data_IF_359392447213
#
_entry.id   IF_359392447213
#
_cell.length_a   1.000
_cell.length_b   1.000
_cell.length_c   1.000
_cell.angle_alpha   90.00
_cell.angle_beta   90.00
_cell.angle_gamma   90.00
#
_symmetry.space_group_name_H-M   'P 1'
#
loop_
_entity.id
_entity.type
_entity.pdbx_description
1 polymer ?
#
# COMPACT_ATOMS: atom_id res chain seq x y z
N UNK A 1 -19.33 -9.20 4.74
CA UNK A 1 -17.83 -9.98 4.38
C UNK A 1 -17.72 -9.11 3.07
N UNK A 2 -16.90 -8.47 2.36
CA UNK A 2 -16.14 -7.78 1.28
C UNK A 2 -15.97 -8.65 0.67
N UNK A 3 -16.84 -8.88 -0.78
CA UNK A 3 -16.14 -9.65 -2.10
C UNK A 3 -15.12 -9.06 -2.67
N UNK A 4 -13.91 -10.10 -3.09
CA UNK A 4 -12.64 -9.16 -3.66
C UNK A 4 -12.84 -8.40 -4.01
N UNK A 5 -14.02 -8.24 -5.21
CA UNK A 5 -14.17 -7.13 -6.25
C UNK A 5 -14.48 -5.48 -5.51
N UNK A 6 -15.35 -5.75 -3.94
CA UNK A 6 -15.68 -4.44 -3.17
C UNK A 6 -14.09 -4.46 -2.92
N UNK A 7 -13.35 -4.94 -2.42
CA UNK A 7 -11.82 -5.21 -1.36
C UNK A 7 -11.31 -4.33 -3.04
N UNK A 8 -10.97 -4.84 -3.68
CA UNK A 8 -10.11 -4.20 -4.95
C UNK A 8 -10.36 -3.17 -5.43
N UNK A 9 -11.99 -2.34 -5.38
CA UNK A 9 -12.40 -1.05 -5.47
C UNK A 9 -12.11 -0.41 -4.41
N UNK A 10 -12.44 -0.85 -3.14
CA UNK A 10 -12.31 0.19 -2.44
C UNK A 10 -10.84 0.65 -1.98
N UNK A 11 -9.81 -0.18 -2.22
CA UNK A 11 -8.95 0.05 -2.09
C UNK A 11 -8.02 0.51 -2.85
N UNK A 12 -8.27 0.46 -4.59
CA UNK A 12 -8.04 1.48 -5.65
C UNK A 12 -8.34 2.62 -4.95
N UNK A 13 -9.79 2.90 -4.71
CA UNK A 13 -9.89 4.70 -4.48
C UNK A 13 -9.11 5.14 -3.05
N UNK A 14 -8.76 4.63 -2.52
CA UNK A 14 -8.08 4.90 -1.13
C UNK A 14 -7.06 4.91 -1.69
N UNK A 15 -6.08 4.06 -2.87
CA UNK A 15 -5.02 4.55 -3.01
C UNK A 15 -4.89 5.83 -4.30
N UNK A 16 -6.25 6.08 -4.90
CA UNK A 16 -6.14 7.43 -5.51
C UNK A 16 -6.28 8.05 -4.80
N UNK A 17 -6.81 8.31 -3.70
CA UNK A 17 -6.60 9.32 -2.34
C UNK A 17 -5.79 9.56 -1.65
N UNK A 18 -4.62 8.84 -1.03
CA UNK A 18 -3.74 8.55 -0.41
C UNK A 18 -2.49 8.19 -1.01
N UNK A 19 -2.47 7.44 -1.88
CA UNK A 19 -0.70 7.18 -2.44
C UNK A 19 -0.97 7.07 -3.82
N UNK A 20 -1.70 8.25 -4.34
CA UNK A 20 -1.49 8.76 -6.26
C UNK A 20 -0.34 7.98 -6.96
N UNK A 21 0.65 7.62 -6.44
CA UNK A 21 1.89 6.83 -7.27
C UNK A 21 1.67 5.05 -7.39
N UNK A 22 0.83 4.75 -6.86
CA UNK A 22 0.72 3.51 -6.52
C UNK A 22 -1.02 2.69 -7.12
N UNK A 23 -0.92 1.81 -7.86
CA UNK A 23 -1.71 0.81 -8.69
C UNK A 23 -1.82 -0.42 -8.14
N UNK A 24 -2.66 -0.70 -8.44
CA UNK A 24 -3.02 -2.66 -7.90
C UNK A 24 -2.29 -3.05 -9.47
N UNK A 25 -1.63 -4.00 -9.42
CA UNK A 25 -1.16 -4.96 -10.81
C UNK A 25 -1.33 -6.27 -10.57
N UNK A 26 -2.47 -6.86 -9.74
CA UNK A 26 -2.82 -8.22 -9.91
C UNK A 26 -4.65 -8.20 -9.31
N UNK A 27 -4.45 -9.77 -9.33
CA UNK A 27 -5.50 -10.03 -8.44
C UNK A 27 -5.46 -9.88 -6.83
N UNK A 28 -7.07 -9.28 -6.50
CA UNK A 28 -7.52 -9.46 -4.84
C UNK A 28 -7.67 -10.88 -4.70
N UNK A 29 -7.16 -11.22 -3.65
CA UNK A 29 -7.30 -12.61 -3.02
C UNK A 29 -7.49 -12.80 -1.86
N UNK A 30 -8.82 -13.48 -1.26
CA UNK A 30 -8.75 -13.73 0.17
C UNK A 30 -7.69 -14.76 0.41
N UNK A 31 -7.33 -14.39 1.89
CA UNK A 31 -6.21 -15.26 2.27
C UNK A 31 -7.10 -16.19 3.02
N UNK A 32 -6.70 -17.37 3.55
CA UNK A 32 -6.47 -18.31 4.10
C UNK A 32 -5.67 -18.13 5.64
N UNK A 33 -6.30 -18.55 6.39
CA UNK A 33 -5.62 -18.65 8.15
C UNK A 33 -4.69 -20.25 8.41
N UNK A 34 -5.24 -21.09 7.05
CA UNK A 34 -4.44 -22.54 6.96
C UNK A 34 -3.46 -22.25 5.96
N UNK A 35 -3.06 -21.37 5.53
CA UNK A 35 -1.59 -21.50 4.58
C UNK A 35 -0.46 -20.94 5.17
N UNK A 36 0.67 -21.33 5.57
CA UNK A 36 1.62 -21.11 5.86
C UNK A 36 2.57 -19.54 5.06
N UNK A 37 2.22 -19.43 3.79
CA UNK A 37 2.66 -19.03 3.20
C UNK A 37 1.96 -17.45 3.51
N UNK A 38 0.22 -17.50 3.30
CA UNK A 38 -0.45 -16.25 3.80
C UNK A 38 -0.10 -15.33 4.86
N UNK A 39 -0.07 -14.39 5.05
CA UNK A 39 -0.10 -13.61 5.74
C UNK A 39 -0.97 -12.18 6.37
N UNK A 40 -2.10 -13.24 6.64
CA UNK A 40 -2.95 -12.70 7.65
C UNK A 40 -3.18 -12.16 8.53
N UNK A 41 -4.47 -11.02 9.07
CA UNK A 41 -4.34 -10.88 10.47
C UNK A 41 -5.93 -11.13 11.24
N UNK A 42 -6.19 -12.09 10.16
CA UNK A 42 -7.78 -12.72 10.60
C UNK A 42 -8.39 -13.06 10.11
N UNK A 43 -9.63 -13.26 9.97
CA UNK A 43 -10.66 -14.00 8.45
C UNK A 43 -11.13 -12.64 7.78
N UNK A 44 -11.39 -12.54 6.85
CA UNK A 44 -11.65 -11.51 5.96
C UNK A 44 -10.55 -10.49 5.82
N UNK A 45 -9.10 -11.29 5.71
CA UNK A 45 -7.89 -10.31 4.86
C UNK A 45 -7.68 -10.79 3.99
N UNK A 46 -7.18 -10.13 2.86
CA UNK A 46 -7.07 -9.83 1.36
C UNK A 46 -5.72 -9.46 1.21
N UNK A 47 -5.29 -10.13 0.21
CA UNK A 47 -3.81 -9.90 -0.65
C UNK A 47 -3.88 -9.26 -1.92
N UNK A 48 -3.07 -9.27 -2.30
CA UNK A 48 -3.00 -7.55 -3.25
C UNK A 48 -1.27 -7.33 -3.91
N UNK A 49 -1.11 -6.65 -5.56
CA UNK A 49 0.03 -6.72 -5.54
C UNK A 49 0.02 -4.77 -6.17
N UNK A 50 0.59 -4.52 -5.41
CA UNK A 50 1.19 -3.21 -5.72
C UNK A 50 2.40 -2.98 -6.69
N UNK A 51 2.55 -2.23 -7.49
CA UNK A 51 3.10 -1.24 -8.14
C UNK A 51 3.15 0.07 -7.82
N UNK A 52 4.42 0.87 -7.67
CA UNK A 52 4.33 2.38 -8.16
C UNK A 52 5.17 2.90 -9.01
N UNK A 53 4.06 3.57 -9.42
CA UNK A 53 4.81 3.57 -11.63
C UNK A 53 5.57 4.71 -11.68
N UNK A 54 6.13 5.24 -10.65
CA UNK A 54 7.10 6.42 -10.83
C UNK A 54 8.77 5.87 -10.19
N UNK A 55 8.62 5.07 -9.64
CA UNK A 55 9.67 3.94 -9.09
C UNK A 55 9.81 2.71 -9.78
N UNK A 56 9.05 1.65 -9.82
CA UNK A 56 8.89 0.66 -10.10
C UNK A 56 8.69 -0.03 -9.34
N UNK A 57 8.72 0.39 -7.90
CA UNK A 57 8.75 -0.55 -6.70
C UNK A 57 7.30 -1.71 -7.00
N UNK A 58 7.79 -2.58 -6.37
CA UNK A 58 6.74 -3.55 -5.86
C UNK A 58 6.27 -4.11 -4.63
N UNK A 59 5.17 -4.18 -4.05
CA UNK A 59 4.93 -4.38 -2.83
C UNK A 59 3.88 -5.19 -2.73
N UNK A 60 3.96 -6.56 -2.18
CA UNK A 60 3.08 -7.94 -2.21
C UNK A 60 2.66 -7.63 -0.69
N UNK A 61 1.43 -7.51 -1.05
CA UNK A 61 0.55 -7.99 0.70
C UNK A 61 -0.16 -8.77 0.73
N UNK A 62 -0.24 -9.77 1.78
CA UNK A 62 -1.20 -10.99 2.05
C UNK A 62 0.40 -12.07 1.85
N UNK A 63 1.02 -11.92 1.61
CA UNK A 63 2.39 -13.12 1.60
C UNK A 63 3.81 -12.87 2.56
N UNK A 64 3.92 -13.71 2.84
CA UNK A 64 5.62 -13.49 4.17
C UNK A 64 6.49 -13.66 3.44
N UNK A 65 6.46 -13.89 1.83
CA UNK A 65 7.70 -14.46 1.13
C UNK A 65 7.72 -14.53 -0.01
N UNK A 66 8.43 -14.51 -0.99
CA UNK A 66 8.08 -14.46 -2.45
C UNK A 66 9.49 -14.32 -3.26
N UNK A 67 9.13 -14.69 -4.64
CA UNK A 67 10.33 -14.50 -5.74
C UNK A 67 10.77 -13.26 -6.39
N UNK A 68 9.20 -12.92 -6.44
CA UNK A 68 9.49 -11.50 -6.93
C UNK A 68 10.67 -10.46 -6.63
N UNK A 69 11.65 -9.90 -7.57
CA UNK A 69 12.82 -9.78 -7.02
C UNK A 69 12.34 -7.73 -7.21
N UNK A 70 12.96 -7.41 -5.82
CA UNK A 70 12.85 -5.92 -5.58
C UNK A 70 11.41 -5.77 -4.76
N UNK A 71 10.47 -6.89 -4.67
CA UNK A 71 9.56 -6.65 -3.80
C UNK A 71 9.57 -6.66 -2.65
N UNK A 72 8.93 -5.72 -2.15
CA UNK A 72 8.68 -5.83 0.35
C UNK A 72 7.33 -6.66 -0.01
N UNK A 73 7.38 -7.48 0.83
CA UNK A 73 6.46 -8.43 1.65
C UNK A 73 5.48 -8.08 2.63
N UNK A 74 4.34 -8.21 2.69
CA UNK A 74 3.55 -6.44 3.92
C UNK A 74 2.33 -7.68 4.12
N UNK A 75 1.76 -7.85 5.50
CA UNK A 75 0.62 -8.16 5.59
C UNK A 75 -0.77 -8.07 5.23
N UNK A 76 -1.55 -8.83 4.81
CA UNK A 76 -2.83 -8.84 3.46
C UNK A 76 -3.66 -7.47 4.59
N UNK A 77 -4.80 -6.84 3.93
CA UNK A 77 -5.67 -5.71 4.50
C UNK A 77 -6.87 -6.22 5.13
N UNK A 78 -7.28 -6.36 5.94
CA UNK A 78 -8.56 -6.82 6.60
C UNK A 78 -9.67 -5.98 6.26
N UNK A 79 -10.67 -6.80 5.57
CA UNK A 79 -12.03 -5.87 5.35
C UNK A 79 -12.84 -4.62 6.04
N UNK A 80 -12.43 -5.05 7.31
CA UNK A 80 -12.76 -4.25 8.40
C UNK A 80 -12.33 -2.54 7.90
N UNK A 81 -10.92 -2.40 7.93
CA UNK A 81 -10.40 -1.38 7.02
C UNK A 81 -11.20 -0.67 5.60
N UNK A 82 -11.16 -0.97 5.34
CA UNK A 82 -12.06 -1.11 4.30
C UNK A 82 -13.39 -0.78 4.52
N UNK A 83 -14.16 -1.29 5.04
CA UNK A 83 -15.44 -0.68 5.05
C UNK A 83 -15.82 0.62 6.30
N UNK A 84 -14.35 0.49 7.31
CA UNK A 84 -14.56 1.60 7.76
C UNK A 84 -13.91 3.28 6.86
N UNK A 85 -13.13 2.71 5.82
CA UNK A 85 -13.00 3.97 4.59
C UNK A 85 -14.60 4.03 4.02
N UNK A 86 -15.37 3.08 3.59
CA UNK A 86 -16.45 3.34 3.03
C UNK A 86 -17.57 3.96 3.95
N UNK A 87 -16.98 4.17 4.98
CA UNK A 87 -17.97 4.81 5.96
C UNK A 87 -16.98 6.15 6.40
N UNK A 88 -16.21 6.45 5.43
CA UNK A 88 -15.79 7.64 5.80
C UNK A 88 -14.89 7.75 7.10
N UNK A 89 -14.57 6.91 8.05
CA UNK A 89 -13.83 6.53 8.66
C UNK A 89 -11.99 6.23 8.05
N UNK A 90 -11.67 7.17 7.52
CA UNK A 90 -9.93 7.50 6.61
C UNK A 90 -8.86 6.95 7.86
N UNK A 91 -9.17 7.08 9.06
CA UNK A 91 -7.46 6.80 9.91
C UNK A 91 -7.03 5.48 9.49
N UNK A 92 -7.61 4.51 9.77
CA UNK A 92 -6.86 2.91 9.90
C UNK A 92 -6.79 2.82 8.32
N UNK A 93 -6.84 3.28 7.53
CA UNK A 93 -6.49 2.98 5.37
C UNK A 93 -4.83 3.61 6.00
N UNK A 94 -5.21 5.19 6.15
CA UNK A 94 -3.82 5.92 6.76
C UNK A 94 -2.85 5.11 7.18
N UNK A 95 -3.44 4.77 8.50
CA UNK A 95 -2.17 3.93 8.96
C UNK A 95 -1.45 2.82 8.18
N UNK A 96 -2.78 2.04 7.90
CA UNK A 96 -1.84 0.63 6.97
C UNK A 96 -1.40 1.08 5.84
N UNK A 97 -1.46 1.90 5.08
CA UNK A 97 -0.66 2.57 4.30
C UNK A 97 0.73 3.41 4.69
N UNK A 98 0.86 3.89 5.73
CA UNK A 98 2.08 4.17 6.09
C UNK A 98 2.89 3.26 6.58
N UNK A 99 2.05 2.47 7.46
CA UNK A 99 2.92 0.86 7.76
C UNK A 99 3.65 0.28 6.65
N UNK A 100 2.65 0.04 5.73
CA UNK A 100 3.43 -0.38 3.84
C UNK A 100 4.18 0.20 3.28
N UNK A 101 4.24 1.78 3.94
CA UNK A 101 4.97 2.37 3.47
C UNK A 101 4.56 2.54 2.17
N UNK A 102 2.99 3.04 1.66
CA UNK A 102 2.92 3.24 0.34
C UNK A 102 2.65 5.18 0.28
N UNK A 103 2.74 5.84 1.45
CA UNK A 103 2.39 7.00 1.91
C UNK A 103 3.50 7.41 2.52
N UNK A 104 4.42 8.70 1.26
CA UNK A 104 5.29 9.49 1.78
C UNK A 104 5.42 9.79 3.46
N UNK A 105 6.52 9.93 4.06
CA UNK A 105 6.59 10.62 5.22
C UNK A 105 6.07 12.30 5.19
N UNK A 106 5.18 12.99 5.97
CA UNK A 106 5.04 14.02 5.88
C UNK A 106 6.67 14.91 5.63
N UNK A 107 7.41 14.26 5.88
CA UNK A 107 9.03 14.88 6.14
C UNK A 107 9.76 15.31 4.43
N UNK A 108 8.94 14.12 3.54
CA UNK A 108 9.49 14.17 2.29
C UNK A 108 9.39 14.96 1.48
N UNK A 109 8.22 15.84 2.22
CA UNK A 109 7.72 17.17 1.10
C UNK A 109 8.67 18.39 1.33
N UNK A 110 9.22 18.23 2.58
CA UNK A 110 10.12 19.82 3.25
C UNK A 110 11.75 19.57 2.49
N UNK A 111 11.80 18.90 2.16
CA UNK A 111 13.58 18.85 1.68
C UNK A 111 13.34 20.01 0.45
N UNK A 112 13.59 20.76 1.15
CA UNK A 112 14.03 21.92 0.07
C UNK A 112 15.34 21.67 -0.44
N UNK A 113 15.28 21.89 -1.91
CA UNK A 113 16.53 21.86 -3.03
C UNK A 113 17.68 22.56 -2.10
N UNK A 114 18.87 21.86 -2.84
CA UNK A 114 20.11 22.42 -1.96
C UNK A 114 20.35 24.08 -3.22
N UNK A 115 20.11 25.42 -2.38
CA UNK A 115 20.46 26.15 -2.74
C UNK A 115 21.58 26.40 -3.75
N UNK A 116 21.74 26.31 -4.63
CA UNK A 116 22.40 26.98 -5.57
C UNK A 116 23.22 27.78 -4.93
N UNK A 117 24.67 27.87 -4.30
CA UNK A 117 25.73 29.00 -4.98
C UNK A 117 26.45 28.74 -5.52
N UNK A 118 26.27 29.09 -6.72
CA UNK A 118 26.73 30.61 -7.03
C UNK A 118 27.92 30.99 -7.00
N UNK A 119 28.48 30.77 -7.77
CA UNK A 119 29.70 31.30 -8.49
C UNK A 119 30.28 33.12 -7.86
N UNK A 120 31.48 32.47 -6.96
CA UNK A 120 31.93 33.92 -7.50
C UNK A 120 33.63 34.16 -7.69
N UNK A 121 33.87 34.47 -9.10
CA UNK A 121 34.84 34.99 -9.25
C UNK A 121 35.49 36.00 -8.67
N UNK A 122 36.46 35.99 -8.19
CA UNK A 122 37.79 37.00 -7.62
C UNK A 122 38.81 36.54 -7.60
#
# INVERSE_FOLDING_TARGET
MLLPEQVHRLFQLALVEFAPDWEISGACTELSLHRAEHWASGLGTFGLVLHNRVTGATKVLGRRTGELPNATYHRGISYRVLEAYADRITDPIRRYFEEIGVVAPPEARFQKPPAGSGLKHA
#
